data_IF_559877607881
#
_entry.id   IF_559877607881
#
_cell.length_a   1.000
_cell.length_b   1.000
_cell.length_c   1.000
_cell.angle_alpha   90.00
_cell.angle_beta   90.00
_cell.angle_gamma   90.00
#
_symmetry.space_group_name_H-M   'P 1'
#
loop_
_entity.id
_entity.type
_entity.pdbx_description
1 polymer ?
#
# COMPACT_ATOMS: atom_id res chain seq x y z
N UNK A 1 65.38 -22.95 -18.97
CA UNK A 1 63.64 -23.20 -19.45
C UNK A 1 63.45 -22.14 -17.91
N UNK A 2 62.85 -21.02 -18.45
CA UNK A 2 61.85 -20.23 -17.40
C UNK A 2 60.53 -20.51 -18.15
N UNK A 3 59.76 -20.33 -17.13
CA UNK A 3 57.64 -20.56 -17.15
C UNK A 3 57.51 -19.16 -16.43
N UNK A 4 56.85 -18.11 -17.53
CA UNK A 4 56.78 -17.02 -16.42
C UNK A 4 54.90 -17.59 -15.95
N UNK A 5 54.67 -17.39 -14.71
CA UNK A 5 53.61 -17.31 -14.04
C UNK A 5 53.21 -15.79 -14.41
N UNK A 6 52.01 -15.80 -15.37
CA UNK A 6 51.65 -14.93 -15.34
C UNK A 6 49.78 -15.32 -14.99
N UNK A 7 49.49 -14.71 -13.52
CA UNK A 7 48.23 -14.40 -13.12
C UNK A 7 46.70 -13.89 -14.17
N UNK A 8 46.03 -14.37 -14.43
CA UNK A 8 44.91 -13.83 -14.72
C UNK A 8 43.93 -13.75 -13.58
N UNK A 9 43.88 -12.57 -13.48
CA UNK A 9 43.27 -12.17 -12.13
C UNK A 9 41.76 -11.63 -12.54
N UNK A 10 40.77 -12.62 -12.65
CA UNK A 10 39.66 -12.79 -12.20
C UNK A 10 38.56 -11.72 -11.93
N UNK A 11 38.44 -10.67 -13.26
CA UNK A 11 37.63 -9.37 -12.50
C UNK A 11 36.45 -9.82 -12.05
N UNK A 12 35.97 -10.20 -10.81
CA UNK A 12 34.77 -10.43 -9.91
C UNK A 12 33.75 -9.03 -10.54
N UNK A 13 33.28 -9.17 -11.14
CA UNK A 13 31.96 -8.30 -11.39
C UNK A 13 30.78 -7.97 -10.71
N UNK A 14 31.46 -7.62 -9.45
CA UNK A 14 29.92 -7.31 -8.29
C UNK A 14 29.36 -5.83 -8.21
N UNK A 15 28.83 -6.07 -9.38
CA UNK A 15 27.87 -5.24 -9.91
C UNK A 15 26.46 -5.07 -9.06
N UNK A 16 26.46 -4.40 -7.55
CA UNK A 16 25.37 -4.40 -6.66
C UNK A 16 24.46 -3.57 -7.30
N UNK A 17 23.45 -4.40 -8.33
CA UNK A 17 22.20 -4.18 -8.41
C UNK A 17 21.15 -3.73 -7.45
N UNK A 18 21.36 -2.79 -7.13
CA UNK A 18 20.35 -2.21 -6.12
C UNK A 18 19.05 -2.19 -7.15
N UNK A 19 17.75 -2.25 -6.52
CA UNK A 19 16.61 -2.28 -6.56
C UNK A 19 16.27 -0.72 -6.44
N UNK A 20 15.38 -0.17 -7.00
CA UNK A 20 14.98 1.15 -7.02
C UNK A 20 13.38 1.41 -7.09
N UNK A 21 12.34 0.44 -6.90
CA UNK A 21 11.17 0.02 -6.97
C UNK A 21 10.81 -1.46 -6.43
N UNK A 22 9.84 -1.90 -5.70
CA UNK A 22 9.28 -3.39 -5.40
C UNK A 22 7.86 -3.02 -6.05
N UNK A 23 7.09 -3.46 -6.46
CA UNK A 23 5.49 -3.40 -6.59
C UNK A 23 5.07 -5.09 -6.29
N UNK A 24 4.62 -5.81 -5.71
CA UNK A 24 3.55 -6.92 -5.48
C UNK A 24 2.26 -7.21 -5.01
N UNK A 25 1.60 -8.36 -5.42
CA UNK A 25 0.42 -7.98 -4.68
C UNK A 25 0.20 -9.23 -3.80
N UNK A 26 0.52 -9.41 -2.67
CA UNK A 26 0.18 -11.03 -1.77
C UNK A 26 -1.20 -10.96 -1.54
N UNK A 27 -1.87 -12.61 -2.13
CA UNK A 27 -3.03 -13.16 -1.08
C UNK A 27 -3.02 -13.11 0.38
N UNK A 28 -3.14 -12.51 0.79
CA UNK A 28 -3.29 -13.06 2.42
C UNK A 28 -3.83 -14.31 2.77
N UNK A 29 -4.62 -15.14 1.89
CA UNK A 29 -5.52 -16.36 2.42
C UNK A 29 -4.08 -17.24 1.95
N UNK A 30 -3.12 -17.45 0.76
CA UNK A 30 -3.06 -18.47 0.63
C UNK A 30 -1.74 -19.23 1.49
N UNK A 31 -0.63 -18.37 1.80
CA UNK A 31 0.05 -18.90 2.45
C UNK A 31 -0.14 -18.39 3.70
N UNK A 32 -1.19 -18.18 4.62
CA UNK A 32 -1.65 -17.67 5.96
C UNK A 32 -1.28 -19.12 6.63
N UNK A 33 -1.09 -20.29 6.11
CA UNK A 33 -1.04 -21.67 6.76
C UNK A 33 0.38 -21.79 6.77
N UNK A 34 1.30 -21.03 6.58
CA UNK A 34 2.60 -21.96 5.98
C UNK A 34 3.32 -20.79 6.28
N UNK A 35 3.14 -19.73 6.46
CA UNK A 35 4.25 -17.95 5.97
C UNK A 35 3.72 -17.43 7.92
N UNK A 36 5.26 -17.78 8.70
CA UNK A 36 3.61 -17.01 9.83
C UNK A 36 3.79 -15.64 9.58
N UNK A 37 4.89 -14.90 8.51
CA UNK A 37 4.53 -13.60 8.59
C UNK A 37 3.74 -12.75 8.19
N UNK A 38 2.92 -13.90 6.69
CA UNK A 38 1.72 -13.33 6.54
C UNK A 38 0.27 -13.23 7.95
N UNK A 39 0.72 -13.70 8.18
CA UNK A 39 -1.01 -14.06 9.48
C UNK A 39 -0.27 -12.79 10.54
N UNK A 40 1.25 -12.46 10.89
CA UNK A 40 1.78 -11.25 11.47
C UNK A 40 1.38 -10.11 10.77
N UNK A 41 1.28 -10.04 9.28
CA UNK A 41 1.18 -8.80 8.89
C UNK A 41 -0.64 -8.98 8.30
N UNK A 42 -1.04 -9.58 8.60
CA UNK A 42 -2.84 -9.67 8.71
C UNK A 42 -3.18 -8.75 9.69
N UNK A 43 -2.28 -9.60 11.03
CA UNK A 43 -3.15 -9.51 12.34
C UNK A 43 -2.72 -7.90 12.32
N UNK A 44 -1.29 -7.61 12.10
CA UNK A 44 -1.07 -6.07 12.37
C UNK A 44 -2.04 -5.00 11.82
N UNK A 45 -2.08 -4.90 10.74
CA UNK A 45 -3.46 -4.45 9.88
C UNK A 45 -4.87 -4.86 10.69
N UNK A 46 -5.59 -5.72 10.77
CA UNK A 46 -6.48 -5.82 12.17
C UNK A 46 -6.29 -5.16 12.90
N UNK A 47 -5.14 -5.04 13.73
CA UNK A 47 -4.80 -3.69 14.97
C UNK A 47 -5.16 -2.72 14.63
N UNK A 48 -4.58 -2.16 13.60
CA UNK A 48 -4.96 -0.64 13.14
C UNK A 48 -5.74 -0.44 12.75
N UNK A 49 -6.70 -1.21 12.04
CA UNK A 49 -8.23 -1.46 11.14
C UNK A 49 -9.42 -1.17 12.98
N UNK A 50 -8.69 -2.13 13.59
CA UNK A 50 -10.08 -2.12 15.05
C UNK A 50 -9.54 -0.66 15.94
N UNK A 51 -8.61 -0.33 15.95
CA UNK A 51 -8.49 1.10 16.73
C UNK A 51 -8.80 1.97 15.80
N UNK A 52 -8.55 2.17 14.69
CA UNK A 52 -8.15 3.93 13.75
C UNK A 52 -9.59 3.76 12.85
N UNK A 53 -10.53 2.81 12.58
CA UNK A 53 -12.00 2.94 11.55
C UNK A 53 -12.63 3.65 12.43
N UNK A 54 -13.41 4.40 11.54
CA UNK A 54 -14.38 5.61 11.84
C UNK A 54 -15.81 4.54 12.04
N UNK A 55 -16.00 3.22 11.79
CA UNK A 55 -17.07 2.82 11.60
C UNK A 55 -17.19 1.14 11.64
N UNK A 56 -17.92 0.92 11.83
CA UNK A 56 -17.95 -1.23 12.57
C UNK A 56 -17.84 -1.95 11.21
N UNK A 57 -18.42 -0.75 10.07
CA UNK A 57 -18.65 -1.56 8.72
C UNK A 57 -17.65 -2.00 8.07
N UNK A 58 -16.59 -0.70 8.68
CA UNK A 58 -15.16 -1.01 7.93
C UNK A 58 -14.51 -2.27 8.63
N UNK A 59 -14.74 -2.35 9.45
CA UNK A 59 -13.55 -3.55 10.45
C UNK A 59 -14.36 -4.54 9.34
N UNK A 60 -15.53 -4.98 9.88
CA UNK A 60 -16.06 -6.07 9.18
C UNK A 60 -15.98 -6.23 7.01
N UNK A 61 -15.84 -5.37 6.61
CA UNK A 61 -15.14 -5.10 5.33
C UNK A 61 -14.02 -5.87 5.27
N UNK A 62 -13.08 -5.29 6.39
CA UNK A 62 -11.66 -5.79 6.23
C UNK A 62 -11.31 -7.03 6.73
N UNK A 63 -12.25 -7.44 7.19
CA UNK A 63 -12.18 -8.87 8.18
C UNK A 63 -12.85 -9.93 7.34
N UNK A 64 -13.76 -9.72 6.83
CA UNK A 64 -14.41 -10.20 5.49
C UNK A 64 -12.74 -10.90 4.27
N UNK A 65 -12.29 -9.50 3.73
CA UNK A 65 -11.50 -9.71 2.45
C UNK A 65 -10.43 -10.66 3.21
N UNK A 66 -9.58 -10.76 4.03
CA UNK A 66 -8.70 -11.33 4.75
C UNK A 66 -9.20 -12.50 5.80
N UNK A 67 -10.02 -12.74 5.49
CA UNK A 67 -10.81 -14.17 5.88
C UNK A 67 -10.81 -15.53 4.61
N UNK A 68 -10.52 -16.73 5.29
CA UNK A 68 -10.34 -17.65 3.94
C UNK A 68 -11.61 -17.81 3.66
N UNK A 69 -12.77 -17.59 4.28
CA UNK A 69 -14.68 -17.77 3.30
C UNK A 69 -14.38 -16.10 2.37
N UNK A 70 -14.10 -15.64 2.50
CA UNK A 70 -13.84 -14.75 1.49
C UNK A 70 -12.86 -14.81 0.12
N UNK A 71 -12.41 -15.64 0.22
CA UNK A 71 -11.56 -16.91 -1.01
C UNK A 71 -12.64 -17.98 -1.55
N UNK A 72 -13.45 -18.29 -0.44
CA UNK A 72 -14.54 -19.39 -1.26
C UNK A 72 -15.77 -18.52 -1.61
N UNK A 73 -16.25 -17.57 -1.54
CA UNK A 73 -17.22 -16.75 -1.52
C UNK A 73 -17.77 -16.09 -2.70
N UNK A 74 -16.80 -15.89 -3.68
CA UNK A 74 -16.35 -15.37 -4.68
C UNK A 74 -15.70 -13.92 -4.81
N UNK A 75 -14.88 -13.50 -3.47
CA UNK A 75 -14.48 -12.55 -2.84
C UNK A 75 -12.94 -12.53 -2.55
N UNK A 76 -11.86 -12.81 -3.60
CA UNK A 76 -10.50 -13.00 -3.13
C UNK A 76 -9.63 -11.56 -3.21
N UNK A 77 -8.84 -11.09 -2.51
CA UNK A 77 -8.39 -9.74 -1.82
C UNK A 77 -6.88 -9.77 -1.94
N UNK A 78 -6.33 -9.01 -2.29
CA UNK A 78 -4.77 -8.95 -2.42
C UNK A 78 -4.31 -7.53 -1.36
N UNK A 79 -2.96 -8.18 -0.92
CA UNK A 79 -2.80 -6.66 -0.19
C UNK A 79 -1.28 -6.55 -1.28
N UNK A 80 -1.36 -5.17 -1.57
CA UNK A 80 -0.64 -4.52 -2.76
C UNK A 80 0.63 -3.56 -1.45
N UNK A 81 1.77 -4.69 -1.93
CA UNK A 81 2.93 -3.61 -1.29
C UNK A 81 3.52 -2.63 -2.38
N UNK A 82 3.72 -1.48 -2.91
CA UNK A 82 4.11 -0.58 -3.41
C UNK A 82 5.13 0.26 -2.94
N UNK A 83 6.49 0.07 -2.90
CA UNK A 83 7.43 0.57 -2.27
C UNK A 83 8.71 1.41 -3.38
N UNK A 84 9.22 2.48 -3.33
CA UNK A 84 10.30 2.38 -4.23
C UNK A 84 10.98 3.96 -3.72
N UNK A 85 11.93 4.62 -4.37
CA UNK A 85 12.78 5.66 -3.89
C UNK A 85 12.15 6.46 -4.45
N UNK A 86 12.20 7.78 -3.55
CA UNK A 86 11.43 9.05 -3.87
C UNK A 86 12.15 9.73 -5.13
N UNK A 87 13.04 9.53 -5.37
CA UNK A 87 13.65 9.89 -6.32
C UNK A 87 13.23 8.83 -8.06
N UNK A 88 12.75 8.27 -7.85
CA UNK A 88 12.12 7.42 -8.95
C UNK A 88 11.47 8.49 -9.76
N UNK A 89 11.40 8.23 -11.63
CA UNK A 89 10.92 9.32 -11.76
C UNK A 89 9.85 9.10 -12.59
N UNK A 90 8.80 9.35 -12.17
CA UNK A 90 7.19 9.64 -12.35
C UNK A 90 6.71 8.78 -13.65
N UNK A 91 7.47 8.71 -14.74
CA UNK A 91 6.90 8.39 -16.17
C UNK A 91 7.40 6.38 -15.73
N UNK A 92 8.04 5.84 -15.11
CA UNK A 92 7.91 4.76 -14.91
C UNK A 92 7.24 3.98 -13.85
N UNK A 93 6.03 4.57 -12.88
CA UNK A 93 5.11 4.21 -12.21
C UNK A 93 3.89 3.75 -12.49
N UNK A 94 3.34 4.40 -14.38
CA UNK A 94 2.80 3.03 -15.11
C UNK A 94 3.19 1.87 -15.41
N UNK A 95 4.46 2.10 -15.75
CA UNK A 95 5.09 0.71 -16.38
C UNK A 95 5.16 -0.46 -15.48
N UNK A 96 5.48 0.20 -14.04
CA UNK A 96 5.76 -0.61 -12.97
C UNK A 96 4.12 -1.36 -12.38
N UNK A 97 3.00 -0.67 -12.50
CA UNK A 97 1.92 -1.64 -12.60
C UNK A 97 1.50 -1.73 -13.91
N UNK A 98 1.94 -1.69 -14.85
CA UNK A 98 1.13 -2.52 -16.18
C UNK A 98 1.85 -4.08 -15.92
N UNK A 99 3.51 -3.75 -15.50
CA UNK A 99 3.95 -4.71 -15.41
C UNK A 99 2.99 -5.78 -14.71
N UNK A 100 2.85 -5.49 -13.11
CA UNK A 100 2.23 -6.34 -12.14
C UNK A 100 0.88 -6.97 -12.82
N UNK A 101 0.15 -6.05 -13.58
CA UNK A 101 -1.23 -6.29 -14.38
C UNK A 101 -1.09 -7.41 -15.30
N UNK A 102 -0.54 -7.41 -16.28
CA UNK A 102 0.47 -8.37 -17.05
C UNK A 102 0.83 -10.10 -16.53
N UNK A 103 1.86 -9.44 -15.16
CA UNK A 103 1.58 -10.69 -14.51
C UNK A 103 0.64 -11.30 -13.92
N UNK A 104 -0.50 -10.76 -13.39
CA UNK A 104 -1.79 -11.28 -12.86
C UNK A 104 -2.37 -12.07 -13.81
N UNK A 105 -2.36 -11.52 -15.42
CA UNK A 105 -3.41 -11.95 -16.36
C UNK A 105 -2.60 -13.20 -16.54
N UNK A 106 -1.15 -13.47 -17.08
CA UNK A 106 -0.63 -14.37 -17.72
C UNK A 106 -0.46 -15.44 -16.01
N UNK A 107 -0.23 -15.20 -15.17
CA UNK A 107 -0.95 -16.28 -13.87
C UNK A 107 -2.15 -17.00 -13.92
N UNK A 108 -3.27 -16.39 -14.64
CA UNK A 108 -4.34 -16.63 -14.76
C UNK A 108 -4.67 -17.34 -16.39
N UNK A 109 -3.83 -17.09 -17.11
CA UNK A 109 -3.84 -17.97 -18.52
C UNK A 109 -3.66 -19.15 -18.49
N UNK A 110 -4.05 -20.13 -19.68
CA UNK A 110 -4.14 -21.29 -19.50
C UNK A 110 -2.06 -21.67 -19.69
N UNK A 111 -1.71 -21.01 -20.66
CA UNK A 111 -0.01 -21.12 -20.79
C UNK A 111 0.74 -21.25 -19.56
N UNK A 112 0.19 -19.60 -18.21
CA UNK A 112 1.27 -20.08 -17.50
C UNK A 112 1.37 -21.56 -16.68
N UNK A 113 2.41 -21.52 -16.02
CA UNK A 113 2.87 -23.03 -15.61
C UNK A 113 2.58 -22.80 -13.79
N UNK A 114 1.02 -22.21 -14.06
CA UNK A 114 0.72 -22.59 -12.14
C UNK A 114 -0.39 -23.49 -11.90
N UNK A 115 0.24 -23.86 -11.40
CA UNK A 115 -1.03 -25.33 -10.53
C UNK A 115 -2.40 -24.61 -10.75
N UNK A 116 -2.88 -25.56 -11.14
CA UNK A 116 -4.46 -25.08 -10.90
C UNK A 116 -5.54 -24.85 -9.96
N UNK A 117 -4.70 -25.48 -8.75
CA UNK A 117 -4.99 -25.22 -7.39
C UNK A 117 -4.47 -23.77 -6.74
N UNK A 118 -3.64 -23.46 -7.34
CA UNK A 118 -2.87 -21.76 -7.00
C UNK A 118 -3.80 -20.51 -7.67
N UNK A 119 -4.10 -21.06 -9.06
CA UNK A 119 -4.66 -20.12 -9.86
C UNK A 119 -5.86 -19.15 -9.76
N UNK A 120 -6.62 -20.19 -8.47
CA UNK A 120 -7.69 -19.62 -7.92
C UNK A 120 -7.43 -17.76 -6.53
N UNK A 121 -6.09 -17.54 -6.17
CA UNK A 121 -5.35 -17.25 -5.51
C UNK A 121 -5.06 -16.06 -6.49
N UNK A 122 -5.24 -16.17 -7.34
CA UNK A 122 -5.04 -14.43 -8.32
C UNK A 122 -6.18 -14.01 -8.97
N UNK A 123 -7.10 -14.71 -8.56
CA UNK A 123 -8.42 -14.21 -8.95
C UNK A 123 -8.91 -12.77 -8.36
N UNK A 124 -7.78 -11.93 -8.56
CA UNK A 124 -8.45 -10.99 -7.19
C UNK A 124 -9.79 -9.91 -8.16
N UNK A 125 -10.79 -9.53 -6.68
CA UNK A 125 -11.75 -9.13 -7.04
C UNK A 125 -11.62 -7.52 -6.52
N UNK A 126 -10.50 -7.48 -5.35
CA UNK A 126 -10.19 -6.49 -4.57
C UNK A 126 -8.52 -6.19 -4.12
N UNK A 127 -8.22 -5.31 -3.97
CA UNK A 127 -7.09 -4.87 -3.61
C UNK A 127 -6.57 -4.11 -2.47
N UNK A 128 -6.02 -4.09 -1.33
CA UNK A 128 -5.70 -3.29 -0.18
C UNK A 128 -4.23 -2.86 -0.34
N UNK A 129 -4.66 -1.34 -0.68
CA UNK A 129 -2.87 -0.32 -0.47
C UNK A 129 -2.84 -0.23 0.92
N UNK A 130 -1.70 -0.12 1.06
CA UNK A 130 -0.65 0.28 2.43
C UNK A 130 0.16 1.63 1.81
N UNK A 131 0.06 2.61 2.20
CA UNK A 131 0.41 3.91 1.45
C UNK A 131 1.01 4.71 2.20
N UNK A 132 1.65 5.71 2.45
CA UNK A 132 1.75 6.59 3.74
C UNK A 132 1.74 7.85 2.52
N UNK A 133 1.18 8.88 3.64
CA UNK A 133 0.63 10.25 3.04
C UNK A 133 1.82 11.36 4.15
N UNK A 134 1.76 12.89 3.71
CA UNK A 134 2.38 13.73 4.44
C UNK A 134 1.02 14.51 4.64
N UNK A 135 -0.09 15.34 6.35
CA UNK A 135 -0.72 16.30 6.32
C UNK A 135 0.53 17.21 6.76
N UNK A 136 0.16 18.75 6.40
CA UNK A 136 0.67 20.15 6.77
C UNK A 136 0.15 20.04 8.27
N UNK A 137 0.78 19.71 9.43
CA UNK A 137 0.47 20.44 10.44
C UNK A 137 -0.51 21.60 10.92
N UNK A 138 0.48 22.62 10.37
CA UNK A 138 -0.33 23.97 9.87
C UNK A 138 -1.80 24.47 9.66
N UNK A 139 -2.15 23.33 8.75
CA UNK A 139 -3.21 23.41 8.20
C UNK A 139 -4.70 22.92 8.91
N UNK A 140 -4.03 22.24 10.01
CA UNK A 140 -4.83 21.72 11.45
C UNK A 140 -5.45 23.02 11.82
N UNK A 141 -6.83 23.06 12.35
CA UNK A 141 -7.59 24.63 12.88
C UNK A 141 -6.91 24.70 14.23
N UNK A 142 -6.21 25.92 14.28
CA UNK A 142 -5.46 26.19 15.33
C UNK A 142 -6.65 25.93 16.46
N UNK A 143 -6.55 26.01 17.78
CA UNK A 143 -6.92 25.79 19.00
C UNK A 143 -8.14 27.25 18.84
N UNK A 144 -8.25 28.08 17.92
CA UNK A 144 -8.95 28.95 17.57
C UNK A 144 -9.74 28.80 16.68
N UNK A 145 -11.10 28.12 15.86
CA UNK A 145 -11.66 28.66 15.41
C UNK A 145 -12.55 29.53 15.87
N UNK A 146 -13.01 30.57 14.86
CA UNK A 146 -13.72 31.82 14.86
C UNK A 146 -14.85 30.73 14.83
N UNK A 147 -15.50 30.58 15.88
CA UNK A 147 -17.05 29.72 16.12
C UNK A 147 -16.83 29.10 17.58
N UNK A 148 -17.88 30.17 18.28
CA UNK A 148 -18.20 29.96 20.18
C UNK A 148 -17.95 28.64 20.50
N UNK A 149 -17.55 28.50 22.15
CA UNK A 149 -17.76 27.62 22.96
C UNK A 149 -18.36 26.20 23.20
N UNK A 150 -19.05 26.15 22.17
CA UNK A 150 -20.12 24.82 22.39
C UNK A 150 -20.49 24.28 20.84
N UNK A 151 -19.00 23.70 20.13
CA UNK A 151 -19.11 23.10 19.16
C UNK A 151 -18.66 21.62 20.04
N UNK A 152 -20.30 20.96 19.40
CA UNK A 152 -20.20 19.40 19.60
C UNK A 152 -18.67 18.38 19.50
N UNK A 153 -17.62 17.91 19.89
CA UNK A 153 -16.23 17.25 20.19
C UNK A 153 -16.58 16.29 18.72
N UNK A 154 -18.00 15.10 18.15
CA UNK A 154 -17.95 14.90 17.02
C UNK A 154 -17.96 15.74 15.86
N UNK A 155 -18.43 16.81 15.69
CA UNK A 155 -18.48 17.38 14.43
C UNK A 155 -16.93 18.38 14.32
N UNK A 156 -16.31 18.45 15.59
CA UNK A 156 -14.96 18.96 15.61
C UNK A 156 -13.94 17.90 14.65
N UNK A 157 -14.04 16.59 15.09
CA UNK A 157 -13.66 15.48 14.53
C UNK A 157 -13.68 15.15 13.44
N UNK A 158 -14.99 15.55 12.61
CA UNK A 158 -15.29 15.38 11.43
C UNK A 158 -15.03 16.56 10.25
N UNK A 159 -14.84 17.79 11.17
CA UNK A 159 -13.83 18.76 10.36
C UNK A 159 -13.04 18.71 10.21
N UNK A 160 -11.91 18.08 11.14
CA UNK A 160 -10.54 17.86 11.29
C UNK A 160 -10.25 16.75 10.21
N UNK A 161 -11.25 15.84 9.71
CA UNK A 161 -10.76 14.93 9.22
C UNK A 161 -10.91 14.98 7.70
N UNK A 162 -11.89 15.84 7.38
CA UNK A 162 -11.86 16.40 5.88
C UNK A 162 -11.50 17.46 5.13
N UNK A 163 -10.65 18.34 6.56
CA UNK A 163 -9.63 19.02 6.11
C UNK A 163 -8.15 18.16 5.90
N UNK A 164 -7.82 17.21 6.77
CA UNK A 164 -7.10 16.33 6.75
C UNK A 164 -6.51 16.08 5.20
N UNK A 165 -8.29 15.40 4.56
CA UNK A 165 -8.05 14.68 3.27
C UNK A 165 -7.92 15.60 2.38
N UNK A 166 -8.34 16.81 2.93
CA UNK A 166 -7.93 18.03 1.62
C UNK A 166 -6.24 18.24 1.25
N UNK A 167 -5.88 18.45 2.76
CA UNK A 167 -4.53 18.74 2.41
C UNK A 167 -3.14 17.22 2.54
N UNK A 168 -3.56 15.96 2.19
CA UNK A 168 -3.02 14.93 1.94
C UNK A 168 -2.05 15.64 0.65
N UNK A 169 -0.71 14.79 1.05
CA UNK A 169 0.44 14.95 0.11
C UNK A 169 0.49 13.47 0.34
N UNK A 170 0.36 12.96 -1.27
CA UNK A 170 1.12 11.51 -1.26
C UNK A 170 2.52 10.99 -1.17
N UNK A 171 2.69 10.42 -0.91
CA UNK A 171 4.60 10.03 -1.50
C UNK A 171 4.35 9.56 -2.64
N UNK A 172 3.70 8.35 -2.90
CA UNK A 172 2.97 7.97 -4.52
C UNK A 172 2.16 8.61 -5.34
N UNK A 173 2.15 9.59 -6.06
CA UNK A 173 1.55 10.15 -7.11
C UNK A 173 0.14 9.34 -7.37
N UNK A 174 0.25 8.61 -7.89
CA UNK A 174 -0.63 7.64 -8.03
C UNK A 174 -1.74 7.13 -7.27
N UNK A 175 -1.75 7.14 -5.42
CA UNK A 175 -2.57 6.99 -4.35
C UNK A 175 -3.31 8.23 -4.53
N UNK A 176 -3.43 9.33 -5.05
CA UNK A 176 -4.15 10.65 -5.01
C UNK A 176 -5.54 10.41 -6.29
N UNK A 177 -4.77 9.67 -7.38
CA UNK A 177 -6.38 8.77 -8.24
C UNK A 177 -6.49 7.58 -7.16
N UNK A 178 -6.07 6.75 -6.75
CA UNK A 178 -6.38 5.03 -6.43
C UNK A 178 -7.29 5.80 -4.57
N UNK A 179 -7.47 6.25 -4.22
CA UNK A 179 -7.94 6.80 -2.99
C UNK A 179 -8.80 7.15 -3.20
N UNK A 180 -9.75 8.26 -3.95
CA UNK A 180 -10.54 8.67 -4.30
C UNK A 180 -11.66 7.46 -4.88
N UNK A 181 -11.19 6.54 -5.53
CA UNK A 181 -12.03 5.12 -5.82
C UNK A 181 -12.01 4.12 -4.24
N UNK A 182 -11.48 4.64 -3.06
CA UNK A 182 -11.58 3.82 -2.03
C UNK A 182 -12.72 3.34 -1.53
N UNK A 183 -13.27 2.36 -1.60
CA UNK A 183 -14.75 1.86 -0.61
C UNK A 183 -14.73 2.17 0.64
N UNK A 184 -13.27 1.90 0.95
CA UNK A 184 -13.00 2.45 2.52
C UNK A 184 -11.55 2.83 2.41
N UNK A 185 -11.36 3.82 3.95
CA UNK A 185 -10.11 3.79 4.03
C UNK A 185 -9.96 4.03 5.53
N UNK A 186 -8.79 3.40 6.20
CA UNK A 186 -8.24 3.90 7.35
C UNK A 186 -6.72 4.38 7.65
N UNK A 187 -6.64 5.54 8.67
CA UNK A 187 -5.11 6.00 8.53
C UNK A 187 -4.98 6.26 9.88
N UNK A 188 -3.74 5.71 10.01
CA UNK A 188 -3.31 6.01 11.40
C UNK A 188 -1.43 6.73 11.40
N UNK A 189 -1.22 7.22 12.54
CA UNK A 189 0.02 7.56 12.70
C UNK A 189 1.45 6.58 12.75
N UNK A 190 2.41 7.41 11.84
CA UNK A 190 3.47 6.65 10.91
C UNK A 190 3.72 6.20 12.77
N UNK A 191 4.74 5.05 12.77
CA UNK A 191 5.22 4.90 13.89
C UNK A 191 6.87 5.73 14.36
N UNK A 192 7.07 5.86 15.37
CA UNK A 192 8.07 6.88 16.24
C UNK A 192 9.56 5.89 16.12
N UNK A 193 10.31 7.39 15.39
CA UNK A 193 11.63 6.25 14.83
C UNK A 193 12.25 6.11 13.40
N UNK A 194 11.19 6.57 12.84
CA UNK A 194 11.48 6.57 11.21
C UNK A 194 12.48 6.74 10.54
N UNK A 195 13.53 7.32 11.35
CA UNK A 195 14.63 8.34 11.12
C UNK A 195 14.34 9.75 10.03
N UNK A 196 13.15 10.26 10.44
CA UNK A 196 12.67 11.42 10.39
C UNK A 196 12.76 12.61 11.40
N UNK A 197 13.62 13.77 11.64
CA UNK A 197 13.67 14.02 13.07
C UNK A 197 12.56 14.93 12.92
N UNK A 198 12.40 15.84 14.33
CA UNK A 198 11.83 15.98 15.04
C UNK A 198 11.20 17.28 14.52
N UNK A 199 11.85 18.40 14.07
CA UNK A 199 11.86 19.09 13.42
C UNK A 199 11.10 18.80 12.20
N UNK A 200 11.43 18.27 11.25
CA UNK A 200 10.35 17.90 10.16
C UNK A 200 9.47 16.96 10.54
N UNK A 201 9.07 16.23 11.41
CA UNK A 201 8.06 16.25 11.93
C UNK A 201 6.95 17.37 12.31
N UNK A 202 7.23 18.12 12.98
CA UNK A 202 6.52 19.32 13.14
C UNK A 202 6.16 19.81 11.49
N UNK A 203 6.47 20.21 10.07
CA UNK A 203 6.41 20.73 9.70
C UNK A 203 5.36 20.02 8.72
N UNK A 204 5.82 18.27 8.66
CA UNK A 204 4.86 17.72 7.66
C UNK A 204 4.78 16.34 8.73
N UNK A 205 3.29 15.99 9.25
CA UNK A 205 2.71 14.50 9.45
C UNK A 205 2.87 13.74 9.18
N UNK A 206 3.90 12.66 8.88
CA UNK A 206 3.77 11.10 7.89
C UNK A 206 3.03 10.70 8.52
N UNK A 207 1.72 9.99 7.97
CA UNK A 207 0.58 8.96 8.50
C UNK A 207 1.05 7.58 7.33
N UNK A 208 0.16 7.04 7.82
CA UNK A 208 0.10 5.72 6.86
C UNK A 208 -1.57 5.41 6.55
N UNK A 209 -1.51 5.19 5.05
CA UNK A 209 -2.97 4.85 4.47
C UNK A 209 -3.06 3.28 4.59
N UNK A 210 -4.48 2.92 4.87
CA UNK A 210 -4.90 1.30 4.36
C UNK A 210 -6.04 1.97 3.42
N UNK A 211 -6.42 1.64 2.62
CA UNK A 211 -7.18 1.88 1.46
C UNK A 211 -7.82 0.49 0.70
N UNK A 212 -8.97 0.48 0.40
CA UNK A 212 -9.50 -0.49 -0.13
C UNK A 212 -10.26 -0.48 -1.81
N UNK A 213 -9.83 -0.78 -2.90
CA UNK A 213 -10.41 -0.90 -4.30
C UNK A 213 -10.93 -1.88 -4.88
N UNK A 214 -11.56 -1.93 -6.40
CA UNK A 214 -11.46 -3.14 -6.66
C UNK A 214 -10.75 -3.41 -7.34
N UNK A 215 -10.40 -4.59 -7.97
CA UNK A 215 -9.35 -5.17 -8.75
C UNK A 215 -9.35 -4.21 -10.31
N UNK A 216 -11.02 -4.19 -11.10
CA UNK A 216 -11.52 -3.99 -12.46
C UNK A 216 -11.23 -2.34 -12.32
N UNK A 217 -11.24 -1.51 -10.76
CA UNK A 217 -11.30 0.01 -10.91
C UNK A 217 -9.70 0.01 -11.16
N UNK A 218 -8.56 -0.47 -10.47
CA UNK A 218 -7.19 -0.33 -10.25
C UNK A 218 -6.95 -0.50 -11.89
N UNK A 219 -7.17 -1.57 -12.62
CA UNK A 219 -6.53 -1.90 -13.87
C UNK A 219 -7.35 -0.57 -14.85
N UNK A 220 -8.31 -0.32 -14.52
CA UNK A 220 -8.76 0.88 -15.30
C UNK A 220 -7.69 2.12 -15.09
N UNK A 221 -7.48 2.26 -14.02
CA UNK A 221 -7.05 3.76 -13.55
C UNK A 221 -5.90 3.68 -13.66
N UNK A 222 -4.98 2.25 -13.84
CA UNK A 222 -3.68 2.18 -14.41
C UNK A 222 -3.32 2.23 -15.84
N UNK A 223 -4.83 2.06 -16.56
CA UNK A 223 -4.12 2.50 -18.33
C UNK A 223 -4.88 3.48 -18.61
N UNK A 224 -5.00 4.58 -17.55
CA UNK A 224 -5.07 5.91 -17.89
C UNK A 224 -3.79 6.68 -16.79
N UNK A 225 -3.25 6.12 -15.80
CA UNK A 225 -1.65 6.39 -16.05
C UNK A 225 -0.81 6.91 -16.59
N UNK A 226 -1.36 6.66 -18.15
CA UNK A 226 -0.44 6.69 -19.19
C UNK A 226 -0.19 8.02 -20.49
#
# INVERSE_FOLDING_TARGET
SGEDDKKGKGDSGGGDDAFCAVATILNPVQYSKDIPGMRELVNHLKKQVDKHADSDETKEAFNKMVSPAGGSGGSCCGIMVNERMINLPSELVPGIHRVLKDDVAWSLSEAAHCPAEERKHYKFTHLLFLTSYYVDPSAAPSKAMPGGKKMKAAKRKKARLEMEKKERRYICFEDEVFVDHALWQVSWPFPQGDGIDPETRKMLARKRLLYCIKYDDWKTMVDQLA
#
